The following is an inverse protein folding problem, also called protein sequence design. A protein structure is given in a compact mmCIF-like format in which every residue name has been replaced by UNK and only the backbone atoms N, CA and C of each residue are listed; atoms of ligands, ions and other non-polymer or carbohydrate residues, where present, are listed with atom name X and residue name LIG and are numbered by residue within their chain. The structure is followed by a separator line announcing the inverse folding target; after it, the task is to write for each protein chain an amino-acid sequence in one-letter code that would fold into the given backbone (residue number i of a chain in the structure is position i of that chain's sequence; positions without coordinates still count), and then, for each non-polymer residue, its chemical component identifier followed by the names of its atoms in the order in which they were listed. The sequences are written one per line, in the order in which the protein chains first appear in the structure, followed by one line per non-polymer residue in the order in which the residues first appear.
data_IF_954615611289
#
_entry.id   IF_954615611289
#
_cell.length_a   1.000
_cell.length_b   1.000
_cell.length_c   1.000
_cell.angle_alpha   90.00
_cell.angle_beta   90.00
_cell.angle_gamma   90.00
#
_symmetry.space_group_name_H-M   'P 1'
#
loop_
_entity.id
_entity.type
_entity.pdbx_description
1 polymer ?
#
# COMPACT_ATOMS: atom_id res chain seq x y z
N UNK A 1 16.48 8.65 -8.08
CA UNK A 1 16.89 7.86 -7.08
C UNK A 1 16.12 6.64 -6.48
N UNK A 2 16.16 5.54 -5.87
CA UNK A 2 14.88 4.44 -5.47
C UNK A 2 15.80 3.98 -4.27
N UNK A 3 14.85 4.12 -3.18
CA UNK A 3 15.25 3.97 -1.53
C UNK A 3 15.36 2.36 -1.50
N UNK A 4 15.66 1.59 -0.61
CA UNK A 4 16.17 0.08 -0.31
C UNK A 4 14.35 -0.01 0.62
N UNK A 5 14.43 -0.87 -0.03
CA UNK A 5 12.67 -0.90 0.06
C UNK A 5 12.27 -2.46 0.50
N UNK A 6 11.93 -2.74 1.69
CA UNK A 6 11.03 -3.92 2.33
C UNK A 6 10.17 -3.97 2.83
N UNK A 7 9.21 -5.11 2.85
CA UNK A 7 7.99 -5.07 3.45
C UNK A 7 8.05 -6.09 4.24
N UNK A 8 6.98 -5.79 5.73
CA UNK A 8 6.94 -6.69 6.94
C UNK A 8 6.20 -8.00 6.36
N UNK A 9 6.04 -9.12 7.70
CA UNK A 9 5.54 -10.29 7.05
C UNK A 9 4.39 -9.98 7.31
N UNK A 10 3.67 -8.62 8.35
CA UNK A 10 2.59 -8.21 8.95
C UNK A 10 1.70 -7.57 7.41
N UNK A 11 2.76 -7.08 6.49
CA UNK A 11 2.04 -6.27 5.07
C UNK A 11 1.78 -7.35 3.77
N UNK A 12 2.71 -8.29 4.02
CA UNK A 12 3.09 -9.77 3.13
C UNK A 12 1.71 -10.47 3.52
N UNK A 13 1.30 -10.85 4.38
CA UNK A 13 0.17 -11.25 5.07
C UNK A 13 -1.29 -10.57 4.80
N UNK A 14 -1.38 -9.14 4.86
CA UNK A 14 -2.40 -8.44 4.73
C UNK A 14 -2.88 -8.22 2.93
N UNK A 15 -1.54 -8.12 2.67
CA UNK A 15 -1.35 -8.25 0.64
C UNK A 15 -2.20 -9.68 0.48
N UNK A 16 -2.19 -10.83 0.72
CA UNK A 16 -2.09 -12.15 0.36
C UNK A 16 -3.63 -12.11 1.07
N UNK A 17 -3.95 -11.88 1.97
CA UNK A 17 -5.78 -11.90 2.29
C UNK A 17 -6.49 -10.90 1.67
N UNK A 18 -6.04 -9.55 1.14
CA UNK A 18 -6.44 -9.11 0.31
C UNK A 18 -6.90 -9.47 -1.29
N UNK A 19 -5.90 -9.73 -1.70
CA UNK A 19 -5.87 -10.54 -2.90
C UNK A 19 -6.97 -12.13 -2.76
N UNK A 20 -6.49 -12.69 -1.92
CA UNK A 20 -7.56 -13.67 -1.81
C UNK A 20 -8.94 -13.46 -1.74
N UNK A 21 -9.27 -12.49 -1.09
CA UNK A 21 -11.00 -12.09 -0.54
C UNK A 21 -11.01 -11.28 -1.97
N UNK A 22 -10.14 -11.06 -2.91
CA UNK A 22 -10.69 -10.24 -4.00
C UNK A 22 -10.92 -11.20 -4.92
N UNK A 23 -10.31 -12.33 -5.27
CA UNK A 23 -10.65 -13.38 -6.09
C UNK A 23 -11.98 -13.88 -5.18
N UNK A 24 -12.02 -14.39 -4.23
CA UNK A 24 -13.37 -14.89 -3.75
C UNK A 24 -14.58 -14.38 -3.71
N UNK A 25 -14.41 -12.63 -3.89
CA UNK A 25 -15.84 -12.39 -3.78
C UNK A 25 -15.78 -11.85 -5.25
N UNK A 26 -14.73 -11.20 -5.97
CA UNK A 26 -15.25 -10.74 -7.29
C UNK A 26 -14.33 -11.91 -8.48
N UNK A 27 -13.95 -12.54 -8.66
CA UNK A 27 -13.28 -13.61 -9.19
C UNK A 27 -11.57 -12.98 -9.24
N UNK A 28 -11.10 -13.86 -10.89
CA UNK A 28 -9.77 -13.77 -10.89
C UNK A 28 -9.45 -12.26 -11.50
N UNK A 29 -10.16 -12.18 -12.20
CA UNK A 29 -10.02 -10.42 -13.07
C UNK A 29 -10.21 -9.37 -11.98
N UNK A 30 -10.63 -9.41 -11.00
CA UNK A 30 -10.44 -7.92 -9.79
C UNK A 30 -9.39 -8.48 -9.05
N UNK A 31 -9.09 -10.09 -8.70
CA UNK A 31 -7.79 -10.38 -7.87
C UNK A 31 -6.08 -9.48 -8.73
N UNK A 32 -6.51 -9.89 -10.43
CA UNK A 32 -5.27 -9.31 -11.27
C UNK A 32 -5.35 -7.35 -11.30
N UNK A 33 -6.51 -7.15 -11.02
CA UNK A 33 -6.64 -5.75 -11.02
C UNK A 33 -5.93 -4.70 -9.47
N UNK A 34 -6.51 -5.55 -8.89
CA UNK A 34 -6.05 -5.79 -7.39
C UNK A 34 -4.44 -5.39 -7.02
N UNK A 35 -3.74 -6.46 -7.50
CA UNK A 35 -2.55 -6.74 -7.17
C UNK A 35 -2.18 -5.26 -8.28
N UNK A 36 -2.35 -5.94 -9.04
CA UNK A 36 -1.36 -4.53 -9.79
C UNK A 36 -1.84 -2.97 -9.84
N UNK A 37 -2.84 -2.78 -8.69
CA UNK A 37 -2.86 -1.40 -8.15
C UNK A 37 -1.85 -1.37 -7.12
N UNK A 38 -1.62 -2.89 -6.24
CA UNK A 38 -0.69 -2.90 -4.98
C UNK A 38 0.65 -2.89 -5.50
N UNK A 39 0.65 -3.13 -7.07
CA UNK A 39 2.51 -3.02 -7.26
C UNK A 39 2.68 -1.92 -7.61
N UNK A 40 1.81 -1.04 -8.39
CA UNK A 40 2.14 0.60 -9.00
C UNK A 40 1.73 1.53 -7.39
N UNK A 41 1.15 1.00 -6.60
CA UNK A 41 1.54 1.69 -5.17
C UNK A 41 2.74 1.24 -4.42
N UNK A 42 3.36 0.43 -4.20
CA UNK A 42 4.45 0.27 -3.40
C UNK A 42 6.04 0.52 -4.60
N UNK A 43 5.88 0.52 -5.99
CA UNK A 43 6.69 0.98 -6.50
C UNK A 43 6.50 2.61 -6.28
N UNK A 44 5.05 3.63 -6.40
CA UNK A 44 5.49 4.82 -5.56
C UNK A 44 6.07 4.84 -4.56
N UNK A 45 5.94 4.03 -3.45
CA UNK A 45 6.49 4.49 -2.04
C UNK A 45 8.25 3.98 -2.79
N UNK A 46 8.81 3.42 -3.19
CA UNK A 46 9.99 2.96 -3.03
C UNK A 46 10.39 4.02 -3.84
N UNK A 47 9.96 4.72 -4.94
CA UNK A 47 10.59 5.82 -5.64
C UNK A 47 10.57 7.52 -5.51
N UNK A 48 9.32 7.15 -4.31
CA UNK A 48 9.17 8.80 -4.07
C UNK A 48 7.97 8.72 -2.68
N UNK A 49 8.98 7.90 -1.68
CA UNK A 49 8.16 8.38 -0.50
C UNK A 49 7.60 9.17 0.35
N UNK A 50 7.77 10.77 -0.18
CA UNK A 50 7.24 11.68 0.22
C UNK A 50 6.47 12.61 -0.84
N UNK A 51 6.16 12.20 -2.02
CA UNK A 51 5.18 12.37 -2.95
C UNK A 51 4.36 13.05 -2.28
N UNK A 52 2.98 13.53 -3.34
CA UNK A 52 1.82 13.96 -3.85
C UNK A 52 0.98 12.79 -3.54
N UNK A 53 0.37 12.78 -2.43
CA UNK A 53 -0.55 11.73 -2.19
C UNK A 53 -0.66 10.89 -1.32
N UNK A 54 0.58 10.84 -1.19
CA UNK A 54 1.00 10.29 0.61
C UNK A 54 0.69 11.70 1.74
N UNK A 55 0.39 10.94 2.74
CA UNK A 55 0.37 12.12 4.43
C UNK A 55 0.74 11.35 5.29
N UNK A 56 1.81 12.36 6.08
CA UNK A 56 2.37 12.28 7.23
C UNK A 56 2.05 11.42 8.01
N UNK A 57 2.16 10.85 8.89
CA UNK A 57 1.58 10.04 9.82
C UNK A 57 2.73 10.03 11.32
N UNK A 58 3.42 11.26 11.77
CA UNK A 58 4.08 11.40 12.52
C UNK A 58 3.86 11.04 13.69
N UNK A 59 2.19 11.47 14.06
CA UNK A 59 1.80 11.00 15.46
C UNK A 59 1.80 9.41 15.66
N UNK A 60 1.75 9.11 14.51
CA UNK A 60 2.15 7.52 14.67
C UNK A 60 3.36 6.94 14.88
N UNK A 61 4.44 7.11 14.34
CA UNK A 61 5.91 7.35 14.52
C UNK A 61 6.43 8.14 13.89
N UNK A 62 8.28 8.32 13.94
CA UNK A 62 9.28 9.29 13.48
C UNK A 62 9.20 8.78 11.89
N UNK A 63 8.87 9.26 10.85
CA UNK A 63 9.30 9.33 9.41
C UNK A 63 8.00 7.72 8.51
N UNK A 64 6.52 7.86 9.77
CA UNK A 64 5.81 7.26 9.23
C UNK A 64 4.87 7.73 8.49
N UNK A 65 4.42 7.56 7.56
CA UNK A 65 3.54 7.88 6.47
C UNK A 65 2.05 6.85 5.91
N UNK A 66 1.38 6.93 5.13
CA UNK A 66 0.17 6.51 4.43
C UNK A 66 0.10 7.04 3.09
N UNK A 67 -0.39 6.18 2.49
CA UNK A 67 -0.67 6.22 1.15
C UNK A 67 -1.68 5.35 0.41
N UNK A 68 -2.66 5.79 0.21
CA UNK A 68 -4.56 5.25 -0.47
C UNK A 68 -3.75 4.85 -1.83
N UNK A 69 -4.72 3.58 -1.57
CA UNK A 69 -4.25 2.96 -3.14
C UNK A 69 -5.02 3.55 -3.91
N UNK A 70 -6.00 4.38 -4.40
CA UNK A 70 -6.96 5.42 -5.20
C UNK A 70 -5.82 6.07 -5.82
N UNK A 71 -5.07 6.91 -4.85
CA UNK A 71 -4.26 7.91 -5.75
C UNK A 71 -3.60 7.08 -6.91
N UNK A 72 -2.84 5.41 -6.45
CA UNK A 72 -2.41 5.06 -7.67
C UNK A 72 -3.26 4.22 -8.80
N UNK A 73 -4.50 4.85 -8.69
CA UNK A 73 -5.20 4.06 -9.49
C UNK A 73 -5.20 4.43 -11.02
N UNK A 74 -4.58 5.58 -11.31
CA UNK A 74 -4.63 5.89 -12.72
C UNK A 74 -3.26 5.34 -13.66
N UNK A 75 -2.19 4.92 -12.57
CA UNK A 75 -1.05 4.23 -13.08
C UNK A 75 -1.12 3.01 -13.31
N UNK A 76 -2.25 2.42 -12.70
CA UNK A 76 -2.15 1.00 -13.47
C UNK A 76 -2.44 0.73 -15.11
N UNK A 77 -1.72 -0.46 -15.43
CA UNK A 77 -1.23 0.11 -16.98
C UNK A 77 -2.33 -0.48 -17.90
N UNK A 78 -2.65 0.41 -19.08
CA UNK A 78 -3.73 0.51 -19.77
C UNK A 78 -3.66 -1.06 -20.18
N UNK A 79 -5.25 -1.39 -20.36
CA UNK A 79 -5.48 -2.70 -20.64
C UNK A 79 -5.80 -4.07 -19.52
N UNK A 80 -5.26 -3.16 -18.07
CA UNK A 80 -6.33 -4.11 -17.06
C UNK A 80 -6.95 -3.04 -16.59
N UNK A 81 -8.13 -4.29 -15.74
CA UNK A 81 -9.23 -3.59 -15.64
C UNK A 81 -8.91 -2.92 -14.12
N UNK A 82 -9.49 -1.58 -14.02
CA UNK A 82 -9.28 -0.40 -13.21
C UNK A 82 -10.35 -1.09 -11.81
N UNK A 83 -9.84 -1.44 -10.83
CA UNK A 83 -10.58 -0.99 -9.68
C UNK A 83 -11.27 -0.04 -9.45
N UNK A 84 -12.41 -0.15 -9.11
CA UNK A 84 -13.27 1.35 -9.33
C UNK A 84 -13.53 2.02 -7.90
N UNK A 85 -13.32 1.36 -6.89
CA UNK A 85 -13.72 1.74 -5.21
C UNK A 85 -12.48 1.14 -4.49
N UNK A 86 -10.49 1.21 -4.80
CA UNK A 86 -9.85 1.20 -3.63
C UNK A 86 -10.28 1.79 -2.40
N UNK A 87 -9.99 0.96 -1.23
CA UNK A 87 -10.32 1.19 -0.03
C UNK A 87 -9.34 0.66 0.88
N UNK A 88 -8.11 0.78 0.36
CA UNK A 88 -7.09 0.29 1.18
C UNK A 88 -6.23 1.56 1.58
N UNK A 89 -5.00 1.17 1.89
CA UNK A 89 -4.16 2.47 2.36
C UNK A 89 -2.54 1.29 3.07
N UNK A 90 -1.90 2.09 2.82
CA UNK A 90 -0.10 1.02 2.46
C UNK A 90 0.36 2.44 3.78
N UNK A 91 0.52 1.69 5.00
CA UNK A 91 1.28 2.29 5.92
C UNK A 91 2.71 2.44 5.85
N UNK A 92 3.41 3.09 6.12
CA UNK A 92 5.32 3.12 5.76
C UNK A 92 5.85 3.73 6.47
N UNK A 93 6.88 3.52 6.57
CA UNK A 93 8.11 4.82 7.41
C UNK A 93 9.54 4.62 6.31
N UNK A 94 9.89 5.90 6.50
CA UNK A 94 10.52 6.06 5.61
C UNK A 94 12.05 7.14 6.11
N UNK A 95 12.90 6.15 6.15
CA UNK A 95 14.18 6.83 6.85
C UNK A 95 15.18 7.05 5.64
N UNK A 96 15.66 8.08 5.58
CA UNK A 96 16.46 7.92 3.99
C UNK A 96 17.66 6.92 3.93
N UNK A 97 18.27 6.48 3.05
CA UNK A 97 17.58 5.79 2.14
C UNK A 97 16.51 4.51 2.48
N UNK A 98 16.01 4.27 3.40
CA UNK A 98 15.07 3.15 3.46
C UNK A 98 13.43 3.67 3.42
N UNK A 99 12.61 2.77 2.93
CA UNK A 99 11.59 2.17 3.11
C UNK A 99 11.25 1.02 3.24
N UNK A 100 9.92 1.35 4.45
CA UNK A 100 9.81 -0.04 5.09
C UNK A 100 7.82 0.06 4.97
N UNK A 101 7.46 -0.98 4.14
CA UNK A 101 5.79 -1.02 3.91
C UNK A 101 5.40 -2.00 5.32
N UNK A 102 5.25 -1.46 6.05
CA UNK A 102 4.27 -2.12 7.49
C UNK A 102 3.28 -2.47 7.90
N UNK A 103 2.04 -1.85 6.73
CA UNK A 103 0.67 -3.08 6.83
C UNK A 103 0.10 -2.55 5.39
N UNK A 104 -0.76 -3.11 5.47
CA UNK A 104 -1.82 -2.74 3.59
C UNK A 104 -3.22 -2.86 4.43
N UNK A 105 -3.69 -1.93 4.77
CA UNK A 105 -5.31 -1.42 5.96
C UNK A 105 -6.33 -1.37 4.67
N UNK A 106 -7.58 -2.30 5.24
CA UNK A 106 -8.41 -1.52 4.45
C UNK A 106 -8.84 -0.48 5.86
N UNK A 107 -9.63 0.65 5.00
CA UNK A 107 -10.30 1.99 5.36
C UNK A 107 -11.02 1.73 6.62
N UNK A 108 -11.49 0.76 6.99
CA UNK A 108 -12.34 0.27 8.03
C UNK A 108 -11.56 -0.24 9.19
N UNK A 109 -10.52 -0.39 8.82
CA UNK A 109 -9.47 -1.18 9.55
C UNK A 109 -8.59 -0.69 10.98
N UNK A 110 -9.01 -0.53 12.22
CA UNK A 110 -8.33 -0.16 13.06
C UNK A 110 -7.46 0.01 12.99
N UNK A 111 -6.52 1.43 12.94
CA UNK A 111 -5.46 1.32 12.80
C UNK A 111 -4.60 1.65 14.22
N UNK A 112 -5.01 1.61 15.05
CA UNK A 112 -4.12 1.76 16.82
C UNK A 112 -3.08 0.11 16.32
N UNK A 113 -3.68 -0.67 15.59
CA UNK A 113 -2.34 -1.58 15.87
C UNK A 113 -1.44 -1.85 15.12
N UNK A 114 -0.73 -0.71 14.45
CA UNK A 114 -0.03 -0.52 13.39
C UNK A 114 1.44 -0.39 14.13
N UNK A 115 2.26 -1.41 14.54
CA UNK A 115 3.48 -1.20 15.15
C UNK A 115 4.87 -0.49 13.80
N UNK A 116 4.97 0.30 14.04
CA UNK A 116 6.48 0.89 13.64
C UNK A 116 7.48 0.58 14.71
N UNK A 117 8.35 0.43 13.87
CA UNK A 117 9.72 0.43 14.61
C UNK A 117 10.43 1.28 15.11
N UNK A 118 10.63 1.68 16.61
CA UNK A 118 11.18 2.75 16.76
C UNK A 118 12.04 3.58 16.70
#
# INVERSE_FOLDING_TARGET
MSFSFSITREASRDILETLAWSNNSFGPDARVAYEALIIVTLKQIQHGPTSLGTRDRGDLAVGARTLHLRTCRSRVRRGVRKVGRPRHLAFYQCAKPKVRVVRLLHESADTNQVKFDN
#
